data_IF_553552184851
#
_entry.id   IF_553552184851
#
_cell.length_a   1.000
_cell.length_b   1.000
_cell.length_c   1.000
_cell.angle_alpha   90.00
_cell.angle_beta   90.00
_cell.angle_gamma   90.00
#
_symmetry.space_group_name_H-M   'P 1'
#
loop_
_entity.id
_entity.type
_entity.pdbx_description
1 polymer ?
#
# COMPACT_ATOMS: atom_id res chain seq x y z
N UNK A 1 -3.99 -19.18 -14.33
CA UNK A 1 -3.51 -18.18 -14.30
C UNK A 1 -3.56 -17.39 -13.69
N UNK A 2 -3.15 -16.83 -12.93
CA UNK A 2 -3.09 -16.02 -11.70
C UNK A 2 -3.14 -14.39 -12.25
N UNK A 3 -4.18 -13.63 -11.85
CA UNK A 3 -4.42 -12.80 -12.53
C UNK A 3 -3.29 -11.79 -11.89
N UNK A 4 -2.72 -11.43 -13.12
CA UNK A 4 -1.72 -10.24 -13.20
C UNK A 4 -2.23 -9.01 -11.76
N UNK A 5 -1.59 -8.77 -10.80
CA UNK A 5 -1.73 -7.84 -9.82
C UNK A 5 -0.65 -6.76 -10.32
N UNK A 6 -1.04 -5.64 -11.37
CA UNK A 6 -0.45 -4.73 -11.54
C UNK A 6 -0.21 -3.87 -9.99
N UNK A 7 1.41 -3.78 -9.80
CA UNK A 7 2.13 -2.91 -8.89
C UNK A 7 2.04 -1.68 -10.03
N UNK A 8 1.52 -0.91 -9.37
CA UNK A 8 1.60 0.72 -9.45
C UNK A 8 2.49 1.54 -8.55
N UNK A 9 3.38 2.61 -9.11
CA UNK A 9 4.05 3.65 -8.67
C UNK A 9 3.07 4.37 -7.50
N UNK A 10 3.42 4.55 -6.74
CA UNK A 10 3.37 5.73 -5.12
C UNK A 10 3.05 7.02 -5.80
N UNK A 11 1.59 7.32 -5.30
CA UNK A 11 1.35 8.97 -5.99
C UNK A 11 1.44 9.99 -4.60
N UNK A 12 1.90 10.74 -4.10
CA UNK A 12 1.97 11.79 -3.08
C UNK A 12 0.86 12.49 -2.96
N UNK A 13 -0.15 12.83 -4.06
CA UNK A 13 -1.12 13.66 -4.29
C UNK A 13 -2.38 12.55 -3.73
N UNK A 14 -2.16 11.61 -3.14
CA UNK A 14 -3.27 10.28 -2.87
C UNK A 14 -3.31 10.87 -1.24
N UNK A 15 -1.85 11.18 -0.40
CA UNK A 15 -1.88 11.62 1.03
C UNK A 15 -2.62 13.10 1.18
N UNK A 16 -3.56 13.03 2.21
CA UNK A 16 -3.92 14.69 2.15
C UNK A 16 -4.84 14.81 3.64
N UNK A 17 -4.95 15.63 4.00
CA UNK A 17 -5.53 16.18 5.70
C UNK A 17 -4.48 16.35 6.50
N UNK A 18 -5.09 16.00 7.79
CA UNK A 18 -3.86 15.97 9.26
C UNK A 18 -2.98 14.45 8.45
N UNK A 19 -2.09 14.29 10.05
CA UNK A 19 -1.38 13.49 10.29
C UNK A 19 -1.94 12.33 10.44
N UNK A 20 -2.83 12.02 11.23
CA UNK A 20 -4.00 11.01 11.49
C UNK A 20 -4.59 10.84 10.25
N UNK A 21 -5.31 11.24 9.28
CA UNK A 21 -5.61 11.22 8.26
C UNK A 21 -4.80 10.54 7.17
N UNK A 22 -3.48 11.38 6.86
CA UNK A 22 -2.60 10.02 6.32
C UNK A 22 -1.64 8.94 6.98
N UNK A 23 -2.18 9.07 7.87
CA UNK A 23 -1.84 7.38 8.66
C UNK A 23 -2.83 6.53 8.41
N UNK A 24 -4.28 6.96 8.37
CA UNK A 24 -5.57 6.08 7.86
C UNK A 24 -5.21 5.86 6.89
N UNK A 25 -4.93 6.85 5.48
CA UNK A 25 -4.72 6.05 4.46
C UNK A 25 -3.94 5.27 4.11
N UNK A 26 -3.03 5.19 4.56
CA UNK A 26 -1.41 3.90 4.79
C UNK A 26 -2.30 2.86 5.29
N UNK A 27 -2.33 2.98 6.47
CA UNK A 27 -2.39 1.89 7.36
C UNK A 27 -4.14 0.72 7.33
N UNK A 28 -4.89 1.61 6.80
CA UNK A 28 -6.54 1.39 7.29
C UNK A 28 -7.08 0.82 6.19
N UNK A 29 -8.31 0.00 6.51
CA UNK A 29 -9.06 -0.51 4.74
C UNK A 29 -10.26 0.99 4.61
N UNK A 30 -9.82 0.93 3.49
CA UNK A 30 -11.28 2.17 2.94
C UNK A 30 -12.66 1.19 3.04
N UNK A 31 -12.93 0.26 3.25
CA UNK A 31 -14.23 -0.62 3.78
C UNK A 31 -14.55 -1.11 4.69
N UNK A 32 -13.72 -1.51 5.51
CA UNK A 32 -14.07 -1.75 7.19
C UNK A 32 -13.30 -0.83 7.91
N UNK A 33 -12.22 -0.46 7.45
CA UNK A 33 -11.52 0.26 8.89
C UNK A 33 -10.56 -0.75 9.54
N UNK A 34 -10.64 -1.73 9.26
CA UNK A 34 -9.45 -2.55 10.04
C UNK A 34 -8.15 -2.50 9.25
N UNK A 35 -6.97 -2.73 9.92
CA UNK A 35 -5.43 -2.23 10.25
C UNK A 35 -5.49 -3.39 9.04
N UNK A 36 -4.47 -2.64 7.82
CA UNK A 36 -3.74 -3.73 6.62
C UNK A 36 -2.46 -4.35 7.24
N UNK A 37 -2.61 -5.65 6.36
CA UNK A 37 -1.05 -5.64 6.92
C UNK A 37 -0.44 -5.59 5.95
N UNK A 38 0.93 -4.96 5.98
CA UNK A 38 1.75 -4.46 4.98
C UNK A 38 3.20 -5.36 4.65
N UNK A 39 3.47 -5.74 3.44
CA UNK A 39 4.45 -6.68 3.44
C UNK A 39 5.55 -5.96 2.40
N UNK A 40 6.82 -5.43 2.85
CA UNK A 40 7.51 -4.58 1.81
C UNK A 40 8.50 -5.63 1.60
N UNK A 41 9.20 -5.33 0.65
CA UNK A 41 9.91 -6.31 -0.08
C UNK A 41 11.32 -4.46 -0.92
N UNK A 42 12.11 -4.86 -0.43
CA UNK A 42 13.36 -3.90 -0.62
C UNK A 42 14.20 -4.27 -1.96
N UNK A 43 14.26 -3.83 -3.17
CA UNK A 43 15.39 -3.90 -4.04
C UNK A 43 16.27 -2.85 -4.18
N UNK A 44 17.15 -2.67 -3.17
CA UNK A 44 18.33 -1.82 -3.07
C UNK A 44 18.86 -1.18 -4.19
N UNK A 45 19.18 -2.57 -5.37
CA UNK A 45 20.13 -2.55 -6.51
C UNK A 45 18.52 -1.41 -7.53
N UNK A 46 17.79 -1.41 -7.92
CA UNK A 46 17.32 -0.65 -8.39
C UNK A 46 16.16 0.67 -7.55
N UNK A 47 16.33 0.48 -6.42
CA UNK A 47 16.42 1.60 -5.26
C UNK A 47 14.67 1.71 -5.54
N UNK A 48 13.78 0.73 -5.05
CA UNK A 48 12.86 0.51 -5.03
C UNK A 48 11.86 -0.63 -4.06
N UNK A 49 11.05 0.03 -3.46
CA UNK A 49 10.49 -1.30 -2.30
C UNK A 49 8.87 -1.31 -2.86
N UNK A 50 8.80 -3.24 -2.85
CA UNK A 50 7.84 -3.06 -3.42
C UNK A 50 6.95 -3.46 -2.03
N UNK A 51 5.62 -3.08 -1.89
CA UNK A 51 4.38 -3.08 -0.87
C UNK A 51 3.59 -3.62 -0.80
N UNK A 52 2.85 -4.85 -0.48
CA UNK A 52 1.73 -4.80 -0.49
C UNK A 52 1.07 -4.95 0.49
N UNK A 53 -0.16 -4.27 0.67
CA UNK A 53 -1.52 -4.58 1.55
C UNK A 53 -2.16 -5.32 1.85
N UNK A 54 -2.62 -6.03 2.65
CA UNK A 54 -4.15 -7.01 2.36
C UNK A 54 -4.93 -6.71 3.94
N UNK A 55 -5.88 -6.81 3.44
CA UNK A 55 -6.82 -6.57 5.06
C UNK A 55 -7.49 -8.12 5.43
N UNK A 56 -6.67 -8.32 6.67
CA UNK A 56 -7.51 -9.92 7.02
C UNK A 56 -8.51 -10.08 7.32
N UNK A 57 -9.37 -8.82 7.73
CA UNK A 57 -10.79 -8.75 8.14
C UNK A 57 -11.67 -9.12 6.85
N UNK A 58 -12.02 -8.31 5.85
CA UNK A 58 -12.91 -8.50 4.77
C UNK A 58 -12.10 -8.79 3.47
N UNK A 59 -11.02 -9.11 3.33
CA UNK A 59 -9.98 -9.69 1.94
C UNK A 59 -10.49 -8.87 0.81
N UNK A 60 -11.26 -7.57 0.93
CA UNK A 60 -11.46 -6.51 -0.34
C UNK A 60 -10.25 -5.74 -0.23
N UNK A 61 -9.32 -5.40 0.84
CA UNK A 61 -8.33 -4.57 0.64
C UNK A 61 -7.58 -4.52 0.22
N UNK A 62 -6.90 -4.99 -0.96
CA UNK A 62 -5.85 -5.50 -1.75
C UNK A 62 -4.82 -3.95 -2.17
N UNK A 63 -3.64 -3.66 -1.76
CA UNK A 63 -3.32 -3.13 -2.62
C UNK A 63 -1.86 -3.10 -3.04
N UNK A 64 -1.21 -2.80 -4.33
CA UNK A 64 0.44 -3.10 -4.42
C UNK A 64 0.97 -1.92 -4.66
N UNK A 65 2.25 -1.57 -4.42
CA UNK A 65 2.83 0.13 -4.68
C UNK A 65 4.23 -0.55 -4.72
N UNK A 66 4.90 0.72 -5.79
CA UNK A 66 6.03 0.70 -5.22
C UNK A 66 6.54 1.98 -5.45
N UNK A 67 7.38 2.05 -3.78
CA UNK A 67 8.36 3.15 -3.20
C UNK A 67 9.37 3.79 -4.02
N UNK A 68 9.55 4.55 -4.34
CA UNK A 68 11.26 4.82 -4.58
C UNK A 68 11.55 5.90 -4.19
N UNK A 69 13.00 5.14 -3.44
CA UNK A 69 14.43 5.03 -2.73
C UNK A 69 14.96 6.11 -3.25
N UNK A 70 15.09 7.51 -3.36
CA UNK A 70 15.59 8.33 -3.96
C UNK A 70 15.70 10.16 -2.62
#
# INVERSE_FOLDING_TARGET
MGKEVDFRFERYEEYWGSVDNVQKIIGECKICGSKLLLSHLPDYKNLIVQETARCIDCGSGTRKLIHVLN
#
